data_IF_181875050763
#
_entry.id   IF_181875050763
#
_cell.length_a   1.000
_cell.length_b   1.000
_cell.length_c   1.000
_cell.angle_alpha   90.00
_cell.angle_beta   90.00
_cell.angle_gamma   90.00
#
_symmetry.space_group_name_H-M   'P 1'
#
loop_
_entity.id
_entity.type
_entity.pdbx_description
1 polymer ?
#
# COMPACT_ATOMS: atom_id res chain seq x y z
N UNK A 1 8.80 -45.89 17.88
CA UNK A 1 8.73 -45.16 16.52
C UNK A 1 7.45 -44.58 15.81
N UNK A 2 6.04 -45.24 15.96
CA UNK A 2 5.32 -44.16 15.64
C UNK A 2 5.26 -42.87 16.39
N UNK A 3 5.54 -42.50 17.61
CA UNK A 3 5.50 -41.06 17.89
C UNK A 3 6.67 -40.27 17.30
N UNK A 4 8.02 -40.71 16.96
CA UNK A 4 8.76 -39.82 16.09
C UNK A 4 8.44 -39.40 14.65
N UNK A 5 7.53 -40.65 14.20
CA UNK A 5 6.62 -39.89 12.78
C UNK A 5 5.94 -38.75 13.13
N UNK A 6 5.38 -38.94 14.19
CA UNK A 6 3.82 -38.12 14.20
C UNK A 6 4.31 -36.83 14.59
N UNK A 7 5.50 -36.87 15.30
CA UNK A 7 6.20 -35.43 16.16
C UNK A 7 7.02 -34.73 14.77
N UNK A 8 7.52 -35.45 13.70
CA UNK A 8 8.07 -34.83 12.70
C UNK A 8 6.62 -34.74 11.97
N UNK A 9 5.83 -34.96 11.80
CA UNK A 9 4.56 -34.81 10.56
C UNK A 9 3.98 -33.55 11.70
N UNK A 10 3.66 -33.51 12.73
CA UNK A 10 3.49 -32.04 13.23
C UNK A 10 4.24 -31.27 12.81
N UNK A 11 5.57 -31.07 12.96
CA UNK A 11 6.67 -29.80 13.02
C UNK A 11 7.01 -29.67 11.22
N UNK A 12 6.83 -30.11 10.64
CA UNK A 12 6.38 -29.83 9.18
C UNK A 12 5.12 -29.20 8.74
N UNK A 13 4.26 -29.65 9.43
CA UNK A 13 2.65 -28.89 9.55
C UNK A 13 2.94 -27.52 10.03
N UNK A 14 3.54 -27.12 11.33
CA UNK A 14 3.41 -25.94 11.67
C UNK A 14 4.53 -25.01 10.89
N UNK A 15 5.42 -25.52 9.90
CA UNK A 15 6.31 -24.15 9.13
C UNK A 15 5.77 -24.15 7.62
N UNK A 16 4.32 -24.85 7.59
CA UNK A 16 3.49 -24.10 5.89
C UNK A 16 2.68 -22.69 6.55
N UNK A 17 2.80 -22.79 7.77
CA UNK A 17 1.41 -21.77 8.24
C UNK A 17 2.09 -20.26 7.92
N UNK A 18 3.49 -20.12 7.73
CA UNK A 18 4.27 -18.57 7.40
C UNK A 18 4.04 -18.06 6.47
N UNK A 19 3.70 -18.06 5.87
CA UNK A 19 3.42 -17.19 4.23
C UNK A 19 2.41 -16.34 4.30
N UNK A 20 2.33 -15.55 5.14
CA UNK A 20 1.56 -14.31 5.14
C UNK A 20 1.87 -13.70 3.70
N UNK A 21 1.14 -13.60 2.85
CA UNK A 21 1.42 -12.76 1.82
C UNK A 21 1.37 -11.10 2.28
N UNK A 22 2.46 -10.32 2.70
CA UNK A 22 2.39 -9.52 2.56
C UNK A 22 1.86 -8.82 1.75
N UNK A 23 0.73 -7.59 1.90
CA UNK A 23 -0.69 -7.15 0.91
C UNK A 23 0.27 -5.87 0.20
N UNK A 24 -0.17 -6.30 -0.80
CA UNK A 24 0.81 -5.07 -1.70
C UNK A 24 -0.05 -4.01 -1.33
N UNK A 25 0.78 -3.22 -1.72
CA UNK A 25 0.31 -0.96 -1.71
C UNK A 25 1.14 -0.75 -2.99
N UNK A 26 -0.11 -0.01 -3.97
CA UNK A 26 0.34 0.46 -5.06
C UNK A 26 0.41 2.30 -4.53
N UNK A 27 1.22 2.56 -4.68
CA UNK A 27 1.39 3.90 -4.89
C UNK A 27 1.72 4.60 -5.81
N UNK A 28 0.94 5.74 -5.78
CA UNK A 28 1.08 7.08 -6.36
C UNK A 28 2.01 8.46 -6.03
N UNK A 29 2.18 8.95 -6.97
CA UNK A 29 3.63 10.03 -6.50
C UNK A 29 2.88 11.38 -7.57
N UNK A 30 3.08 12.76 -7.05
CA UNK A 30 3.13 13.75 -7.64
C UNK A 30 4.04 14.07 -8.28
N UNK A 31 4.02 15.30 -9.12
CA UNK A 31 5.29 15.26 -10.44
C UNK A 31 6.14 16.37 -9.91
N UNK A 32 6.05 16.69 -8.25
CA UNK A 32 7.00 17.95 -7.92
C UNK A 32 7.77 17.63 -6.73
N UNK A 33 8.83 18.27 -6.35
CA UNK A 33 9.72 17.22 -5.76
C UNK A 33 9.49 17.29 -4.12
N UNK A 34 8.63 17.73 -3.25
CA UNK A 34 8.31 17.65 -1.64
C UNK A 34 7.60 15.99 -2.09
N UNK A 35 6.64 15.68 -3.44
CA UNK A 35 5.52 14.92 -3.52
C UNK A 35 6.68 13.58 -3.83
N UNK A 36 7.92 13.40 -4.25
CA UNK A 36 8.92 12.79 -4.88
C UNK A 36 9.58 11.73 -3.28
N UNK A 37 10.48 13.03 -2.53
CA UNK A 37 10.59 13.44 -1.36
C UNK A 37 9.97 12.24 0.05
N UNK A 38 8.46 12.99 -0.21
CA UNK A 38 7.64 12.28 0.92
C UNK A 38 7.06 11.37 0.41
N UNK A 39 6.57 10.64 -0.58
CA UNK A 39 6.50 9.26 -0.97
C UNK A 39 7.92 7.84 -1.01
N UNK A 40 9.00 8.50 -1.10
CA UNK A 40 9.81 7.56 -0.77
C UNK A 40 10.16 7.26 0.90
N UNK A 41 10.18 8.52 1.50
CA UNK A 41 9.87 7.54 2.85
C UNK A 41 8.81 7.29 3.25
N UNK A 42 7.72 7.43 2.76
CA UNK A 42 6.48 6.44 3.52
C UNK A 42 6.70 5.13 2.80
N UNK A 43 7.04 4.78 1.33
CA UNK A 43 7.54 3.64 0.85
C UNK A 43 8.21 2.97 1.69
N UNK A 44 9.71 3.91 2.08
CA UNK A 44 10.40 2.67 3.20
C UNK A 44 10.30 2.30 4.42
N UNK A 45 9.21 3.07 5.09
CA UNK A 45 8.56 2.98 6.30
C UNK A 45 8.17 1.86 6.13
N UNK A 46 6.55 1.97 5.09
CA UNK A 46 5.71 0.65 4.86
C UNK A 46 6.37 -0.29 4.28
N UNK A 47 7.97 -0.68 3.70
CA UNK A 47 8.65 -1.59 3.71
C UNK A 47 9.19 -2.62 4.87
N UNK A 48 9.19 -1.67 5.91
CA UNK A 48 10.28 -1.62 6.86
C UNK A 48 8.63 -2.33 8.32
N UNK A 49 7.86 -2.11 7.77
CA UNK A 49 6.48 -2.34 8.38
C UNK A 49 5.95 -4.02 7.63
N UNK A 50 6.64 -4.88 6.90
CA UNK A 50 6.55 -5.55 6.43
C UNK A 50 5.52 -5.85 5.27
N UNK A 51 5.13 -4.35 4.31
CA UNK A 51 4.20 -4.36 3.15
C UNK A 51 4.86 -4.18 2.13
N UNK A 52 4.99 -5.02 1.02
CA UNK A 52 5.24 -4.66 -0.53
C UNK A 52 4.41 -3.56 -0.82
N UNK A 53 5.73 -2.58 -1.31
CA UNK A 53 5.18 -1.69 -2.04
C UNK A 53 5.30 -1.65 -3.40
N UNK A 54 4.61 -1.33 -4.17
CA UNK A 54 4.97 -1.34 -5.49
C UNK A 54 4.40 0.39 -6.19
N UNK A 55 5.61 1.04 -6.74
CA UNK A 55 5.73 2.29 -6.90
C UNK A 55 7.32 2.76 -6.47
N UNK A 56 6.67 4.24 -6.16
CA UNK A 56 5.73 5.04 -6.64
C UNK A 56 5.74 5.63 -8.16
N UNK A 57 4.83 5.46 -8.68
CA UNK A 57 4.54 5.71 -9.87
C UNK A 57 4.34 6.96 -9.95
N UNK A 58 4.64 7.70 -10.88
CA UNK A 58 4.43 9.47 -10.50
C UNK A 58 3.52 9.33 -11.43
N UNK A 59 2.26 10.67 -11.51
CA UNK A 59 0.99 10.82 -11.98
C UNK A 59 0.43 11.95 -11.21
N UNK A 60 -0.44 12.64 -12.24
CA UNK A 60 -1.16 13.79 -11.51
C UNK A 60 -2.48 13.38 -10.87
N UNK A 61 -2.98 14.67 -10.02
CA UNK A 61 -3.69 14.29 -8.74
C UNK A 61 -5.15 13.75 -9.15
N UNK A 62 -5.72 13.90 -10.07
CA UNK A 62 -6.66 13.98 -10.57
C UNK A 62 -6.58 12.51 -11.74
N UNK A 63 -5.89 12.22 -12.21
CA UNK A 63 -5.54 10.55 -12.30
C UNK A 63 -5.57 9.61 -11.41
N UNK A 64 -4.98 9.92 -10.02
CA UNK A 64 -4.61 9.07 -9.04
C UNK A 64 -6.20 8.26 -8.46
N UNK A 65 -6.79 9.82 -7.82
CA UNK A 65 -8.09 10.11 -7.30
C UNK A 65 -8.70 9.16 -8.36
N UNK A 66 -8.62 9.04 -9.60
CA UNK A 66 -9.57 7.88 -10.62
C UNK A 66 -9.66 7.11 -10.44
N UNK A 67 -7.99 6.17 -10.17
CA UNK A 67 -7.61 5.10 -10.69
C UNK A 67 -7.43 4.64 -8.90
N UNK A 68 -7.68 5.43 -7.94
CA UNK A 68 -7.95 5.05 -6.43
C UNK A 68 -8.97 4.70 -6.82
N UNK A 69 -10.04 5.55 -6.65
CA UNK A 69 -11.83 5.28 -6.94
C UNK A 69 -12.02 3.88 -7.67
N UNK A 70 -11.13 3.28 -8.81
CA UNK A 70 -11.57 1.75 -9.50
C UNK A 70 -10.64 0.89 -8.84
N UNK A 71 -10.17 1.05 -7.58
CA UNK A 71 -9.19 0.20 -6.73
C UNK A 71 -8.01 -0.35 -7.48
N UNK A 72 -7.73 0.23 -8.59
CA UNK A 72 -5.84 0.41 -9.11
C UNK A 72 -4.84 1.07 -8.53
N UNK A 73 -5.06 2.09 -7.58
CA UNK A 73 -4.48 2.66 -6.41
C UNK A 73 -5.06 2.72 -5.55
N UNK A 74 -3.58 2.46 -4.65
CA UNK A 74 -3.89 2.25 -3.20
C UNK A 74 -3.75 3.15 -2.09
N UNK A 75 -2.23 4.48 -2.19
CA UNK A 75 -2.24 4.82 -1.48
C UNK A 75 -1.39 6.42 -2.49
N UNK A 76 -1.30 7.52 -1.58
CA UNK A 76 -1.12 8.67 -2.30
C UNK A 76 -0.69 9.83 -0.87
N UNK A 77 0.90 10.00 -1.06
CA UNK A 77 1.11 11.25 -0.32
C UNK A 77 1.15 11.77 -0.69
N UNK A 78 1.75 13.55 0.55
CA UNK A 78 1.52 14.61 -0.31
C UNK A 78 0.02 15.25 -0.81
N UNK A 79 -1.14 15.13 0.30
CA UNK A 79 -2.43 15.37 -0.55
C UNK A 79 -2.35 17.14 -0.11
N UNK A 80 -3.14 17.67 -1.14
CA UNK A 80 -2.94 19.45 -0.81
C UNK A 80 -4.55 19.70 -0.51
N UNK A 81 -5.02 19.16 0.54
CA UNK A 81 -6.27 19.50 1.00
C UNK A 81 -7.03 20.80 0.70
N UNK A 82 -8.28 21.42 0.04
CA UNK A 82 -8.26 22.95 -0.48
C UNK A 82 -8.12 22.41 -2.31
N UNK A 83 -7.47 21.99 -2.34
CA UNK A 83 -7.06 21.90 -3.82
C UNK A 83 -6.89 20.97 -4.62
N UNK A 84 -7.07 19.34 -3.93
CA UNK A 84 -7.61 18.00 -4.23
C UNK A 84 -9.07 18.08 -3.65
N UNK A 85 -9.40 19.12 -3.24
CA UNK A 85 -10.90 18.62 -2.45
C UNK A 85 -11.91 18.25 -3.88
N UNK A 86 -11.72 18.81 -5.40
CA UNK A 86 -12.93 18.37 -5.88
C UNK A 86 -12.66 17.15 -7.12
N UNK A 87 -11.25 16.59 -6.69
CA UNK A 87 -10.80 15.44 -6.88
C UNK A 87 -11.01 14.13 -6.30
N UNK A 88 -11.32 14.42 -4.96
CA UNK A 88 -12.07 13.73 -3.91
C UNK A 88 -13.16 13.55 -4.05
N UNK A 89 -13.94 14.49 -3.84
CA UNK A 89 -15.47 14.54 -4.67
C UNK A 89 -15.87 13.52 -5.83
N UNK A 90 -14.73 13.47 -6.41
CA UNK A 90 -15.25 12.54 -8.02
C UNK A 90 -14.63 11.24 -7.05
N UNK A 91 -14.32 11.19 -6.24
CA UNK A 91 -13.65 9.72 -5.91
C UNK A 91 -14.81 8.93 -4.92
N UNK A 92 -16.16 9.87 -4.61
CA UNK A 92 -17.31 9.46 -4.26
C UNK A 92 -17.29 8.23 -3.05
N UNK A 93 -16.52 8.70 -2.01
CA UNK A 93 -16.49 8.05 -0.69
C UNK A 93 -15.53 6.80 -0.65
N UNK A 94 -14.67 6.58 -1.92
CA UNK A 94 -14.11 5.11 -2.41
C UNK A 94 -13.02 5.37 -1.75
N UNK A 95 -11.95 6.87 -1.62
CA UNK A 95 -11.15 7.12 -1.10
C UNK A 95 -11.20 8.19 0.16
N UNK A 96 -10.31 7.92 0.99
CA UNK A 96 -10.49 7.99 2.60
C UNK A 96 -8.72 8.44 2.95
N UNK A 97 -9.29 10.21 3.52
CA UNK A 97 -8.27 11.22 3.61
C UNK A 97 -7.98 10.45 4.76
N UNK A 98 -6.54 10.60 5.15
CA UNK A 98 -5.96 10.18 6.82
C UNK A 98 -4.80 11.16 7.09
N UNK A 99 -4.80 11.71 8.10
CA UNK A 99 -3.26 12.68 8.87
C UNK A 99 -3.54 14.09 7.79
N UNK A 100 -3.12 14.84 8.14
CA UNK A 100 -2.63 16.20 8.01
C UNK A 100 -1.29 16.64 8.20
#
# INVERSE_FOLDING_TARGET
MKLLKTLITLVFVSSLSLSINAKEIKMGKADWDTGYFQAEVYKKALEKMGYKVTGPTVMKPQVFYVAAAAGDMDLWVNGWFGNHDSYVKVAMGKVKTVGY
#
